data_IF_937354211939
#
_entry.id   IF_937354211939
#
_cell.length_a   1.000
_cell.length_b   1.000
_cell.length_c   1.000
_cell.angle_alpha   90.00
_cell.angle_beta   90.00
_cell.angle_gamma   90.00
#
_symmetry.space_group_name_H-M   'P 1'
#
loop_
_entity.id
_entity.type
_entity.pdbx_description
1 polymer ?
#
# COMPACT_ATOMS: atom_id res chain seq x y z
N UNK A 1 1.31 78.63 -23.62
CA UNK A 1 1.33 77.51 -24.03
C UNK A 1 0.32 76.32 -23.47
N UNK A 2 0.00 75.70 -24.50
CA UNK A 2 -1.19 74.62 -23.81
C UNK A 2 -0.38 73.52 -24.09
N UNK A 3 -0.43 72.98 -22.83
CA UNK A 3 0.21 71.40 -22.61
C UNK A 3 -0.96 70.41 -23.06
N UNK A 4 -0.49 69.56 -24.13
CA UNK A 4 -1.59 68.58 -24.63
C UNK A 4 -1.47 67.41 -23.84
N UNK A 5 -2.58 67.03 -23.20
CA UNK A 5 -2.41 65.51 -22.57
C UNK A 5 -2.46 64.46 -23.90
N UNK A 6 -1.52 63.42 -23.90
CA UNK A 6 -1.61 62.32 -25.02
C UNK A 6 -2.28 60.86 -23.74
N UNK A 7 -3.84 60.81 -24.43
CA UNK A 7 -4.63 59.92 -23.71
C UNK A 7 -3.54 58.42 -24.25
N UNK A 8 -2.85 57.74 -23.48
CA UNK A 8 -2.35 56.56 -23.75
C UNK A 8 -3.49 55.71 -23.97
N UNK A 9 -4.23 54.88 -24.61
CA UNK A 9 -4.96 54.34 -24.57
C UNK A 9 -4.57 52.55 -24.12
N UNK A 10 -4.80 52.78 -22.73
CA UNK A 10 -4.75 51.33 -21.81
C UNK A 10 -5.50 50.21 -22.93
N UNK A 11 -5.16 49.31 -23.62
CA UNK A 11 -5.63 48.37 -24.39
C UNK A 11 -5.95 47.09 -23.08
N UNK A 12 -7.39 47.31 -22.33
CA UNK A 12 -7.57 46.11 -21.55
C UNK A 12 -7.55 44.61 -21.93
N UNK A 13 -6.95 43.82 -20.75
CA UNK A 13 -7.60 42.55 -21.42
C UNK A 13 -8.94 42.16 -22.04
N UNK A 14 -9.05 41.51 -23.17
CA UNK A 14 -10.76 41.37 -23.76
C UNK A 14 -11.26 40.22 -22.73
N UNK A 15 -12.92 40.27 -22.19
CA UNK A 15 -13.11 39.44 -21.44
C UNK A 15 -12.91 38.07 -21.99
N UNK A 16 -13.33 37.83 -23.37
CA UNK A 16 -12.95 36.16 -23.65
C UNK A 16 -11.47 35.85 -23.50
N UNK A 17 -10.50 36.45 -23.70
CA UNK A 17 -9.32 36.48 -23.15
C UNK A 17 -9.15 35.61 -22.04
N UNK A 18 -9.61 36.57 -20.92
CA UNK A 18 -9.66 36.09 -19.69
C UNK A 18 -10.37 34.60 -19.67
N UNK A 19 -11.54 34.41 -19.85
CA UNK A 19 -12.27 33.32 -20.16
C UNK A 19 -11.39 31.87 -20.90
N UNK A 20 -10.39 32.35 -22.22
CA UNK A 20 -9.57 31.14 -21.94
C UNK A 20 -8.71 31.06 -21.12
N UNK A 21 -8.18 32.38 -20.79
CA UNK A 21 -6.59 31.60 -19.70
C UNK A 21 -7.53 31.35 -18.40
N UNK A 22 -8.73 31.37 -17.84
CA UNK A 22 -8.78 30.86 -16.12
C UNK A 22 -9.42 29.20 -17.13
N UNK A 23 -10.01 28.95 -18.05
CA UNK A 23 -10.20 27.35 -19.09
C UNK A 23 -9.11 26.62 -18.70
N UNK A 24 -8.01 27.37 -19.78
CA UNK A 24 -6.29 26.54 -19.31
C UNK A 24 -5.85 26.18 -18.09
N UNK A 25 -6.33 27.01 -17.32
CA UNK A 25 -5.67 27.31 -15.64
C UNK A 25 -6.04 26.26 -15.09
N UNK A 26 -7.46 25.78 -15.37
CA UNK A 26 -8.58 24.63 -14.68
C UNK A 26 -7.59 23.53 -15.14
N UNK A 27 -7.49 23.06 -16.69
CA UNK A 27 -7.23 22.09 -16.75
C UNK A 27 -5.88 21.40 -16.59
N UNK A 28 -4.67 22.62 -16.54
CA UNK A 28 -3.54 22.42 -15.77
C UNK A 28 -3.56 21.86 -14.49
N UNK A 29 -3.99 22.87 -13.53
CA UNK A 29 -4.17 22.39 -11.98
C UNK A 29 -5.09 21.01 -11.96
N UNK A 30 -6.01 20.59 -12.79
CA UNK A 30 -7.02 19.07 -13.19
C UNK A 30 -5.97 18.20 -13.31
N UNK A 31 -4.80 18.21 -14.16
CA UNK A 31 -3.65 17.22 -14.59
C UNK A 31 -2.93 16.95 -13.49
N UNK A 32 -2.36 18.19 -12.62
CA UNK A 32 -1.52 18.14 -11.46
C UNK A 32 -1.78 17.06 -10.42
N UNK A 33 -3.17 17.27 -9.80
CA UNK A 33 -4.18 16.46 -8.79
C UNK A 33 -3.92 15.08 -9.20
N UNK A 34 -4.58 14.84 -10.88
CA UNK A 34 -4.89 13.32 -10.94
C UNK A 34 -3.06 12.83 -11.01
N UNK A 35 -1.90 13.18 -11.38
CA UNK A 35 -0.20 12.90 -11.56
C UNK A 35 -0.15 12.98 -9.88
N UNK A 36 -0.60 13.61 -8.93
CA UNK A 36 0.14 13.66 -7.55
C UNK A 36 -0.62 12.25 -6.73
N UNK A 37 -1.31 11.65 -7.18
CA UNK A 37 -1.83 10.86 -6.51
C UNK A 37 -1.77 9.23 -6.47
N UNK A 38 -0.85 9.26 -7.86
CA UNK A 38 0.01 8.38 -8.26
C UNK A 38 1.04 8.02 -7.92
N UNK A 39 1.48 9.12 -7.57
CA UNK A 39 2.92 9.42 -6.80
C UNK A 39 3.01 8.99 -5.58
N UNK A 40 2.33 9.29 -4.62
CA UNK A 40 1.64 9.10 -3.36
C UNK A 40 1.58 7.25 -2.86
N UNK A 41 0.57 6.79 -3.68
CA UNK A 41 0.67 5.44 -4.34
C UNK A 41 2.13 4.78 -4.12
N UNK A 42 2.72 4.88 -4.58
CA UNK A 42 3.79 4.27 -5.38
C UNK A 42 4.84 4.59 -4.48
N UNK A 43 5.00 5.76 -3.48
CA UNK A 43 5.83 6.28 -2.58
C UNK A 43 5.46 5.26 -1.21
N UNK A 44 4.11 5.09 -1.32
CA UNK A 44 3.46 4.23 0.06
C UNK A 44 3.77 2.42 -0.50
N UNK A 45 3.51 2.44 -1.39
CA UNK A 45 4.51 0.79 -1.83
C UNK A 45 5.61 0.69 -1.67
N UNK A 46 6.46 1.24 -2.21
CA UNK A 46 7.90 1.11 -1.98
C UNK A 46 8.29 1.07 -0.72
N UNK A 47 7.62 1.97 0.31
CA UNK A 47 7.99 1.92 1.22
C UNK A 47 7.52 0.63 2.55
N UNK A 48 6.39 0.05 2.16
CA UNK A 48 5.72 -1.06 2.45
C UNK A 48 6.47 -2.18 1.88
N UNK A 49 7.30 -2.33 1.21
CA UNK A 49 8.45 -3.34 0.39
C UNK A 49 10.25 -3.25 1.51
N UNK A 50 9.90 -1.97 1.51
CA UNK A 50 10.85 -2.02 2.69
C UNK A 50 10.66 -2.08 4.32
N UNK A 51 9.90 -2.08 4.70
CA UNK A 51 9.22 -2.35 5.76
C UNK A 51 9.13 -4.08 6.06
N UNK A 52 8.79 -4.57 5.02
CA UNK A 52 8.49 -5.86 5.25
C UNK A 52 9.77 -6.66 5.01
N UNK A 53 10.32 -6.00 3.81
CA UNK A 53 12.08 -6.54 4.52
C UNK A 53 12.70 -6.50 5.03
N UNK A 54 12.91 -5.29 6.10
CA UNK A 54 13.24 -4.53 7.59
C UNK A 54 13.17 -5.90 8.66
N UNK A 55 11.22 -5.83 8.73
CA UNK A 55 10.58 -7.08 9.45
C UNK A 55 11.26 -8.19 9.19
N UNK A 56 11.40 -8.99 8.10
CA UNK A 56 11.99 -10.17 8.01
C UNK A 56 12.99 -10.66 8.21
N UNK A 57 14.11 -9.45 8.15
CA UNK A 57 15.27 -9.09 8.34
C UNK A 57 15.60 -9.00 10.05
N UNK A 58 15.07 -8.50 10.55
CA UNK A 58 14.90 -8.26 11.91
C UNK A 58 14.16 -9.67 12.62
N UNK A 59 13.24 -10.16 12.09
CA UNK A 59 13.21 -11.42 12.51
C UNK A 59 13.81 -12.69 12.23
N UNK A 60 14.69 -12.75 11.34
CA UNK A 60 16.11 -13.83 11.09
C UNK A 60 16.77 -13.12 11.53
N UNK A 61 17.16 -12.04 11.67
CA UNK A 61 18.43 -12.08 12.90
C UNK A 61 18.24 -12.53 14.46
N UNK A 62 17.07 -11.65 15.26
CA UNK A 62 16.51 -12.29 16.86
C UNK A 62 16.45 -13.67 16.57
N UNK A 63 15.89 -14.70 15.92
CA UNK A 63 16.07 -15.99 15.78
C UNK A 63 17.10 -16.24 15.00
N UNK A 64 17.90 -16.08 14.62
CA UNK A 64 19.24 -16.59 14.42
C UNK A 64 20.14 -17.41 15.52
N UNK A 65 20.12 -18.96 15.34
CA UNK A 65 20.57 -19.67 16.94
C UNK A 65 19.57 -20.00 17.66
N UNK A 66 18.47 -19.37 17.92
CA UNK A 66 17.29 -19.96 18.41
C UNK A 66 15.63 -20.35 17.61
N UNK A 67 15.98 -21.57 16.85
CA UNK A 67 15.12 -21.73 16.26
C UNK A 67 13.64 -22.19 16.98
N UNK A 68 13.55 -22.34 18.43
CA UNK A 68 12.79 -22.41 19.06
C UNK A 68 12.47 -21.57 20.29
N UNK A 69 12.86 -20.70 20.28
CA UNK A 69 12.41 -19.16 21.23
C UNK A 69 11.43 -19.06 20.87
N UNK A 70 10.66 -18.88 21.80
CA UNK A 70 9.21 -18.23 22.44
C UNK A 70 8.71 -17.54 21.53
N UNK A 71 7.36 -17.40 21.01
CA UNK A 71 7.21 -16.18 20.46
C UNK A 71 6.47 -14.87 20.76
N UNK A 72 7.20 -13.80 21.06
CA UNK A 72 6.90 -12.58 21.39
C UNK A 72 5.94 -11.94 21.27
N UNK A 73 5.09 -11.75 22.02
CA UNK A 73 3.87 -10.73 22.17
C UNK A 73 4.21 -9.33 21.73
N UNK A 74 2.88 -9.04 20.63
CA UNK A 74 3.14 -7.68 19.96
C UNK A 74 4.29 -6.74 20.53
N UNK A 75 3.91 -6.25 22.01
CA UNK A 75 4.36 -5.25 22.80
C UNK A 75 6.25 -5.62 22.84
N UNK A 76 6.82 -6.70 23.13
CA UNK A 76 7.71 -7.14 23.01
C UNK A 76 8.43 -7.56 21.34
N UNK A 77 7.29 -7.90 20.74
CA UNK A 77 8.07 -7.59 19.12
C UNK A 77 8.80 -5.90 18.70
N UNK A 78 8.08 -5.06 18.93
CA UNK A 78 8.49 -3.29 19.13
C UNK A 78 10.05 -3.43 19.80
N UNK A 79 9.81 -3.88 21.47
CA UNK A 79 11.04 -3.66 22.11
C UNK A 79 11.82 -4.44 21.38
N UNK A 80 12.04 -5.66 20.74
CA UNK A 80 13.24 -6.16 20.09
C UNK A 80 13.48 -5.49 18.59
N UNK A 81 12.80 -4.30 18.32
CA UNK A 81 12.65 -3.82 16.95
C UNK A 81 12.06 -4.99 15.85
N UNK A 82 11.30 -6.19 15.45
CA UNK A 82 10.77 -6.47 14.99
C UNK A 82 9.95 -5.46 13.94
N UNK A 83 9.15 -5.32 14.60
CA UNK A 83 8.29 -4.04 14.04
C UNK A 83 8.50 -2.80 14.22
N UNK A 84 8.27 -1.88 13.21
CA UNK A 84 8.51 -0.39 13.79
C UNK A 84 8.21 0.18 14.70
N UNK A 85 9.16 1.22 15.56
CA UNK A 85 8.71 1.62 16.49
C UNK A 85 6.71 2.47 16.99
N UNK A 86 6.11 2.80 15.52
CA UNK A 86 4.81 2.55 15.88
C UNK A 86 3.79 1.80 15.50
N UNK A 87 3.97 0.23 14.72
CA UNK A 87 3.63 -0.67 14.25
C UNK A 87 2.95 -0.74 13.17
N UNK A 88 2.44 1.28 12.59
CA UNK A 88 1.25 1.06 11.64
C UNK A 88 2.18 1.17 10.01
N UNK A 89 1.68 0.72 9.30
CA UNK A 89 1.96 0.66 8.22
C UNK A 89 1.76 1.71 7.07
N UNK A 90 3.05 2.19 6.08
CA UNK A 90 2.35 3.47 4.93
C UNK A 90 1.15 3.60 4.84
N UNK A 91 0.15 2.99 4.66
CA UNK A 91 -1.69 2.79 4.68
C UNK A 91 -2.53 3.57 6.28
N UNK A 92 -1.33 3.35 7.35
CA UNK A 92 -2.66 3.89 7.90
C UNK A 92 -3.00 2.90 8.82
N UNK A 93 -2.78 1.62 8.65
CA UNK A 93 -3.30 0.05 9.27
C UNK A 93 -1.94 -0.28 10.10
N UNK A 94 -2.37 -1.73 10.58
CA UNK A 94 -1.46 -2.29 11.52
C UNK A 94 -0.68 -3.40 10.56
N UNK A 95 1.09 -3.80 11.00
CA UNK A 95 1.34 -4.73 11.23
C UNK A 95 1.32 -5.90 12.11
N UNK A 96 0.81 -6.86 11.38
CA UNK A 96 1.04 -8.08 12.17
C UNK A 96 2.14 -9.29 12.13
N UNK A 97 2.88 -9.87 12.99
CA UNK A 97 4.01 -10.99 12.94
C UNK A 97 3.12 -11.92 13.33
N UNK A 98 2.73 -13.12 12.66
CA UNK A 98 2.36 -14.31 13.18
C UNK A 98 3.27 -15.52 12.77
N UNK A 99 3.21 -16.76 13.57
CA UNK A 99 4.09 -17.96 13.29
C UNK A 99 3.42 -19.11 13.32
N UNK A 100 2.75 -19.65 11.87
CA UNK A 100 2.12 -20.42 11.83
C UNK A 100 2.81 -21.89 12.23
N UNK A 101 3.93 -22.35 12.05
CA UNK A 101 5.11 -23.29 12.27
C UNK A 101 5.94 -22.58 12.89
N UNK A 102 7.10 -23.68 13.37
CA UNK A 102 8.46 -23.38 14.22
C UNK A 102 9.16 -22.54 12.55
N UNK A 103 9.17 -23.11 11.45
CA UNK A 103 10.49 -22.76 10.92
C UNK A 103 9.91 -21.43 10.17
N UNK A 104 8.77 -21.03 9.73
CA UNK A 104 8.09 -20.34 9.32
C UNK A 104 7.26 -18.68 9.87
N UNK A 105 7.19 -17.83 9.49
CA UNK A 105 6.71 -16.51 10.06
C UNK A 105 5.97 -15.86 8.52
N UNK A 106 5.13 -15.29 9.24
CA UNK A 106 4.12 -14.30 8.35
C UNK A 106 3.90 -13.31 8.85
N UNK A 107 4.22 -12.05 7.98
CA UNK A 107 3.96 -10.54 8.09
C UNK A 107 2.83 -10.15 7.44
N UNK A 108 1.59 -9.99 8.11
CA UNK A 108 0.42 -9.35 7.75
C UNK A 108 0.04 -8.24 7.30
N UNK A 109 0.01 -7.48 6.79
CA UNK A 109 -0.19 -5.99 6.41
C UNK A 109 -1.75 -6.42 6.27
N UNK A 110 -2.63 -5.63 7.14
CA UNK A 110 -3.85 -4.59 7.28
C UNK A 110 -3.94 -3.34 6.54
N UNK A 111 -4.97 -3.44 5.65
CA UNK A 111 -5.42 -1.48 5.51
C UNK A 111 -6.81 -1.14 6.50
N UNK A 112 -6.81 -0.08 6.47
CA UNK A 112 -7.75 0.38 7.43
C UNK A 112 -8.89 0.70 6.30
N UNK A 113 -10.11 0.46 6.90
CA UNK A 113 -11.12 0.18 6.54
C UNK A 113 -11.60 1.95 5.42
N UNK A 114 -10.32 2.53 5.88
CA UNK A 114 -10.80 4.15 5.09
C UNK A 114 -10.16 4.08 4.10
N UNK A 115 -9.51 3.19 3.41
CA UNK A 115 -8.77 2.84 2.43
C UNK A 115 -10.28 2.52 0.92
N UNK A 116 -10.26 3.31 0.34
CA UNK A 116 -11.36 3.41 -0.69
C UNK A 116 -11.03 1.68 -1.98
N UNK A 117 -12.07 1.19 -1.94
CA UNK A 117 -11.97 -0.36 -2.38
C UNK A 117 -11.52 -0.10 -3.73
N UNK A 118 -11.62 0.82 -4.62
CA UNK A 118 -10.51 0.41 -5.96
C UNK A 118 -9.37 0.68 -5.82
N UNK A 119 -9.14 1.49 -5.13
CA UNK A 119 -7.70 1.67 -4.93
C UNK A 119 -6.95 0.60 -3.55
N UNK A 120 -7.87 -0.06 -2.62
CA UNK A 120 -7.04 -1.15 -2.21
C UNK A 120 -6.80 -2.08 -2.89
N UNK A 121 -7.35 -2.80 -4.07
CA UNK A 121 -7.39 -3.75 -4.90
C UNK A 121 -6.27 -3.60 -5.73
N UNK A 122 -6.03 -2.17 -6.28
CA UNK A 122 -4.85 -2.13 -6.81
C UNK A 122 -3.35 -2.07 -6.36
N UNK A 123 -3.45 -1.32 -5.15
CA UNK A 123 -2.48 -1.83 -3.98
C UNK A 123 -2.10 -3.00 -4.09
N UNK A 124 -3.38 -3.97 -3.69
CA UNK A 124 -2.95 -5.87 -3.21
C UNK A 124 -2.24 -6.15 -4.54
N UNK A 125 -2.64 -5.79 -5.58
CA UNK A 125 -2.23 -6.35 -7.06
C UNK A 125 -0.60 -6.03 -7.06
N UNK A 126 -0.07 -4.94 -6.63
CA UNK A 126 1.14 -4.36 -7.08
C UNK A 126 1.60 -4.50 -6.21
N UNK A 127 1.55 -4.64 -4.57
CA UNK A 127 2.27 -5.44 -3.54
C UNK A 127 3.08 -6.32 -3.93
N UNK A 128 1.90 -8.03 -4.39
CA UNK A 128 2.06 -8.98 -4.72
C UNK A 128 2.82 -9.27 -5.88
N UNK A 129 2.80 -8.28 -6.81
CA UNK A 129 3.84 -8.36 -8.23
C UNK A 129 5.18 -7.71 -8.00
N UNK A 130 5.45 -7.09 -7.22
CA UNK A 130 6.66 -6.76 -6.62
C UNK A 130 7.63 -6.93 -5.57
N UNK A 131 6.88 -7.57 -4.32
CA UNK A 131 7.62 -8.45 -3.49
C UNK A 131 7.77 -9.67 -3.72
N UNK A 132 9.50 -10.02 -4.14
CA UNK A 132 9.95 -10.89 -4.95
C UNK A 132 9.72 -12.05 -4.19
N UNK A 133 8.85 -12.84 -4.35
CA UNK A 133 8.28 -14.23 -4.00
C UNK A 133 9.71 -15.28 -3.25
N UNK A 134 10.55 -14.85 -2.41
CA UNK A 134 11.09 -15.67 -1.66
C UNK A 134 10.41 -16.40 -0.47
N UNK A 135 9.21 -16.16 -0.55
CA UNK A 135 7.87 -16.56 0.13
C UNK A 135 7.30 -17.05 0.11
N UNK A 136 6.35 -18.45 0.12
CA UNK A 136 4.95 -18.70 -0.62
C UNK A 136 4.32 -18.24 0.35
N UNK A 137 3.57 -17.46 -0.23
CA UNK A 137 2.58 -16.96 0.63
C UNK A 137 1.03 -18.02 0.37
N UNK A 138 -0.03 -17.20 0.89
CA UNK A 138 -1.17 -19.11 0.10
C UNK A 138 -2.44 -18.43 0.65
N UNK A 139 -3.86 -18.95 -0.23
CA UNK A 139 -4.61 -18.35 0.34
C UNK A 139 -5.28 -18.96 1.92
N UNK A 140 -5.31 -18.42 2.71
CA UNK A 140 -6.38 -18.49 4.12
C UNK A 140 -7.65 -18.42 4.02
N UNK A 141 -8.43 -19.70 3.33
CA UNK A 141 -9.52 -19.81 3.60
C UNK A 141 -9.94 -19.59 5.03
N UNK A 142 -11.04 -18.71 5.13
CA UNK A 142 -11.59 -18.74 6.28
C UNK A 142 -12.47 -19.65 6.58
N UNK A 143 -12.16 -20.22 7.99
CA UNK A 143 -13.56 -21.38 8.57
C UNK A 143 -14.56 -20.32 8.54
N UNK A 144 -15.59 -20.67 7.73
CA UNK A 144 -16.85 -19.66 7.97
C UNK A 144 -17.40 -20.02 9.66
N UNK A 145 -17.43 -20.66 9.98
CA UNK A 145 -18.12 -20.61 11.37
C UNK A 145 -17.59 -19.84 12.27
N UNK A 146 -16.03 -18.64 12.00
CA UNK A 146 -15.95 -17.79 12.54
C UNK A 146 -16.43 -16.14 12.31
N UNK A 147 -17.78 -15.76 12.78
CA UNK A 147 -18.30 -14.60 11.89
C UNK A 147 -16.95 -13.32 11.73
N UNK A 148 -17.80 -12.69 10.37
CA UNK A 148 -17.70 -11.12 10.18
C UNK A 148 -16.41 -10.75 10.18
N UNK A 149 -15.15 -11.15 9.99
CA UNK A 149 -13.82 -10.11 10.45
C UNK A 149 -13.35 -9.92 9.26
N UNK A 150 -12.54 -9.09 8.95
CA UNK A 150 -12.14 -8.47 7.47
C UNK A 150 -11.06 -10.05 6.61
N UNK A 151 -11.06 -10.00 5.56
CA UNK A 151 -10.97 -11.16 4.85
C UNK A 151 -9.50 -11.29 4.86
N UNK A 152 -8.75 -12.12 4.90
CA UNK A 152 -7.46 -11.94 4.89
C UNK A 152 -6.64 -12.92 3.73
N UNK A 153 -5.97 -12.32 2.91
CA UNK A 153 -5.62 -12.72 1.65
C UNK A 153 -4.30 -12.96 2.02
N UNK A 154 -3.40 -13.99 1.95
CA UNK A 154 -1.70 -14.79 1.89
C UNK A 154 -1.66 -15.33 0.01
N UNK A 155 -0.71 -15.52 -0.43
CA UNK A 155 -0.66 -15.89 -2.03
C UNK A 155 0.34 -16.86 -2.23
N UNK A 156 0.09 -17.97 -2.32
CA UNK A 156 1.41 -18.94 -2.88
C UNK A 156 1.91 -19.49 -3.72
N UNK A 157 3.36 -19.38 -3.64
CA UNK A 157 4.03 -18.93 -5.12
C UNK A 157 3.58 -20.20 -6.22
N UNK A 158 3.30 -21.37 -5.25
CA UNK A 158 2.99 -22.41 -6.33
C UNK A 158 1.45 -22.49 -7.15
N UNK A 159 0.65 -21.79 -6.19
CA UNK A 159 -0.27 -21.46 -6.71
C UNK A 159 -0.63 -20.25 -7.79
N UNK A 160 0.06 -19.49 -7.22
CA UNK A 160 0.26 -18.17 -7.49
C UNK A 160 0.92 -17.85 -9.11
N UNK A 161 2.14 -18.86 -9.07
CA UNK A 161 2.92 -18.99 -10.55
C UNK A 161 2.36 -19.29 -11.67
N UNK A 162 1.39 -20.13 -11.32
CA UNK A 162 0.54 -20.13 -12.63
C UNK A 162 -1.13 -19.67 -12.94
N UNK A 163 -1.20 -18.50 -11.92
CA UNK A 163 -2.48 -18.13 -12.57
C UNK A 163 -2.38 -16.17 -12.76
N UNK A 164 -3.02 -16.19 -14.30
CA UNK A 164 -3.14 -15.19 -14.66
C UNK A 164 -3.33 -14.17 -13.49
N UNK A 165 -2.92 -12.93 -13.67
CA UNK A 165 -3.81 -11.57 -12.84
C UNK A 165 -5.24 -11.62 -12.87
N UNK A 166 -6.07 -11.78 -14.22
CA UNK A 166 -7.72 -12.08 -13.95
C UNK A 166 -7.80 -13.56 -12.75
N UNK A 167 -7.31 -14.13 -12.80
CA UNK A 167 -7.50 -15.81 -12.26
C UNK A 167 -7.51 -15.40 -10.45
N UNK A 168 -6.10 -14.49 -9.92
CA UNK A 168 -6.36 -14.10 -8.95
C UNK A 168 -6.99 -12.65 -8.86
N UNK A 169 -7.92 -11.98 -9.65
CA UNK A 169 -8.89 -11.30 -9.19
C UNK A 169 -10.41 -12.05 -9.00
N UNK A 170 -10.59 -12.92 -9.84
CA UNK A 170 -11.86 -13.90 -9.74
C UNK A 170 -12.01 -14.67 -8.03
N UNK A 171 -10.67 -15.06 -7.86
CA UNK A 171 -10.77 -15.62 -6.75
C UNK A 171 -10.82 -14.66 -4.96
N UNK A 172 -10.46 -13.63 -5.72
CA UNK A 172 -10.83 -12.60 -4.69
C UNK A 172 -12.47 -12.26 -4.18
N UNK A 173 -13.15 -12.77 -4.70
CA UNK A 173 -14.45 -13.13 -4.73
C UNK A 173 -15.34 -11.74 -4.02
N UNK A 174 -14.97 -10.13 -3.45
CA UNK A 174 -15.21 -9.64 -2.75
C UNK A 174 -14.45 -8.71 -3.11
N UNK A 175 -14.90 -7.56 -3.47
CA UNK A 175 -14.36 -6.06 -4.06
C UNK A 175 -13.09 -5.51 -3.54
N UNK A 176 -13.10 -6.05 -2.27
CA UNK A 176 -11.99 -5.33 -1.06
C UNK A 176 -11.05 -5.96 -0.56
N UNK A 177 -10.13 -5.52 -0.88
CA UNK A 177 -8.71 -6.17 0.18
C UNK A 177 -8.22 -5.75 0.94
N UNK A 178 -8.83 -6.45 2.13
CA UNK A 178 -8.63 -5.87 3.48
C UNK A 178 -7.28 -5.65 4.08
N UNK A 179 -6.24 -7.06 3.43
CA UNK A 179 -5.24 -7.57 4.23
C UNK A 179 -4.26 -8.33 3.34
N UNK A 180 -3.10 -7.84 3.16
CA UNK A 180 -2.19 -8.78 2.56
C UNK A 180 -0.97 -9.57 3.52
N UNK A 181 -0.96 -10.74 2.99
CA UNK A 181 0.04 -11.36 4.32
C UNK A 181 1.06 -11.84 3.08
N UNK A 182 2.75 -12.09 3.81
CA UNK A 182 3.51 -12.54 3.48
C UNK A 182 4.26 -13.72 4.32
N UNK A 183 4.42 -14.37 3.50
CA UNK A 183 5.07 -15.51 4.28
C UNK A 183 6.59 -15.93 4.10
N UNK A 184 7.52 -15.96 5.33
CA UNK A 184 8.60 -16.27 4.82
C UNK A 184 9.16 -17.52 6.03
N UNK A 185 9.90 -17.98 5.66
CA UNK A 185 11.26 -18.95 5.86
C UNK A 185 12.29 -18.52 6.90
N UNK A 186 12.30 -19.01 8.09
CA UNK A 186 13.14 -18.33 9.10
C UNK A 186 14.65 -18.93 8.88
#
# INVERSE_FOLDING_TARGET
MKKRIENKKTTGFTLTEMAIVVLVVGIVLGAIWVAAGHVHTKTQITQTINDISQIAKNVRGVYAGFPNAPRPKRAKQIALDILPTSGINAWGGDYEVTWPVKTAFSVLLTFPATLDVVSSREVCLDLVTRIPATGKAGEYKRNPAQGGGPVRVFLNKKEVTGMSVGQMMNSFGSNRCSSVGFRFML
#
